data_IF_077205413484
#
_entry.id   IF_077205413484
#
_cell.length_a   1.000
_cell.length_b   1.000
_cell.length_c   1.000
_cell.angle_alpha   90.00
_cell.angle_beta   90.00
_cell.angle_gamma   90.00
#
_symmetry.space_group_name_H-M   'P 1'
#
loop_
_entity.id
_entity.type
_entity.pdbx_description
1 polymer ?
#
# COMPACT_ATOMS: atom_id res chain seq x y z
N UNK A 1 -23.84 15.36 4.66
CA UNK A 1 -22.93 15.71 4.18
C UNK A 1 -24.03 16.58 2.70
N UNK A 2 -24.18 18.00 2.45
CA UNK A 2 -24.67 18.71 1.62
C UNK A 2 -23.96 18.87 0.66
N UNK A 3 -23.92 19.05 -0.70
CA UNK A 3 -23.08 19.50 -2.11
C UNK A 3 -22.44 20.86 -1.92
N UNK A 4 -22.61 21.65 -0.95
CA UNK A 4 -21.95 23.11 -0.78
C UNK A 4 -20.92 22.72 0.40
N UNK A 5 -21.38 21.86 1.14
CA UNK A 5 -20.40 21.53 2.08
C UNK A 5 -18.82 20.44 1.59
N UNK A 6 -19.96 19.60 0.72
CA UNK A 6 -18.55 19.01 0.21
C UNK A 6 -17.58 19.61 -0.95
N UNK A 7 -18.23 20.22 -1.67
CA UNK A 7 -17.09 21.74 -2.01
C UNK A 7 -16.65 22.48 -1.59
N UNK A 8 -16.87 22.82 -0.57
CA UNK A 8 -15.88 23.56 0.68
C UNK A 8 -15.05 22.59 0.62
N UNK A 9 -15.12 21.34 1.21
CA UNK A 9 -14.33 20.77 2.10
C UNK A 9 -13.32 20.44 0.76
N UNK A 10 -13.21 20.49 -0.58
CA UNK A 10 -12.55 19.75 -1.64
C UNK A 10 -11.55 21.06 -1.67
N UNK A 11 -12.35 22.83 -1.83
CA UNK A 11 -11.96 23.49 -2.11
C UNK A 11 -10.67 23.30 -0.98
N UNK A 12 -10.98 23.46 0.25
CA UNK A 12 -10.05 23.50 1.51
C UNK A 12 -8.96 22.68 1.24
N UNK A 13 -9.10 21.79 0.57
CA UNK A 13 -8.41 20.59 0.36
C UNK A 13 -6.77 20.84 -0.53
N UNK A 14 -7.87 21.58 -1.77
CA UNK A 14 -7.27 21.76 -2.59
C UNK A 14 -5.98 22.80 -2.20
N UNK A 15 -6.24 23.88 -1.87
CA UNK A 15 -5.79 25.01 -0.68
C UNK A 15 -4.50 24.24 0.24
N UNK A 16 -4.78 23.64 0.79
CA UNK A 16 -4.01 22.59 1.33
C UNK A 16 -2.96 22.35 1.45
N UNK A 17 -3.34 21.81 0.37
CA UNK A 17 -2.37 20.89 -0.78
C UNK A 17 -1.66 21.86 -1.88
N UNK A 18 -1.82 22.88 -1.88
CA UNK A 18 -1.02 24.26 -2.55
C UNK A 18 -0.15 24.56 -1.38
N UNK A 19 -0.37 24.92 0.04
CA UNK A 19 0.65 25.34 1.32
C UNK A 19 1.50 23.88 1.47
N UNK A 20 0.97 22.91 1.28
CA UNK A 20 2.35 21.59 1.73
C UNK A 20 3.12 21.57 0.28
N UNK A 21 2.99 21.71 -0.96
CA UNK A 21 3.48 22.15 -1.77
C UNK A 21 4.58 23.45 -1.87
N UNK A 22 3.80 24.40 -1.41
CA UNK A 22 4.89 25.60 -1.50
C UNK A 22 5.90 25.41 -0.04
N UNK A 23 5.17 25.36 0.95
CA UNK A 23 6.29 24.95 2.31
C UNK A 23 7.35 23.81 1.91
N UNK A 24 6.68 22.83 1.27
CA UNK A 24 7.88 21.81 0.73
C UNK A 24 9.16 22.19 0.04
N UNK A 25 8.63 23.10 -1.16
CA UNK A 25 9.62 23.42 -2.18
C UNK A 25 10.36 24.39 -1.38
N UNK A 26 9.91 25.28 -0.58
CA UNK A 26 10.82 26.83 0.59
C UNK A 26 11.56 25.75 1.36
N UNK A 27 11.27 24.62 2.53
CA UNK A 27 11.39 24.46 3.17
C UNK A 27 12.68 23.73 3.67
N UNK A 28 12.15 22.24 2.40
CA UNK A 28 12.79 21.34 2.34
C UNK A 28 14.01 21.51 0.99
N UNK A 29 13.49 21.83 0.03
CA UNK A 29 13.94 21.82 -1.66
C UNK A 29 14.85 23.51 -1.47
N UNK A 30 14.94 24.23 -0.39
CA UNK A 30 15.51 25.92 -0.42
C UNK A 30 15.12 26.30 -1.22
N UNK A 31 13.95 26.70 -2.36
CA UNK A 31 13.69 27.43 -3.26
C UNK A 31 12.97 28.66 -2.52
N UNK A 32 13.42 29.79 -3.28
CA UNK A 32 12.78 30.69 -3.30
C UNK A 32 11.27 30.99 -4.02
N UNK A 33 10.66 31.99 -3.34
CA UNK A 33 9.22 32.11 -4.08
C UNK A 33 9.07 32.57 -5.31
N UNK A 34 10.39 33.42 -6.24
CA UNK A 34 10.71 33.87 -7.25
C UNK A 34 10.96 32.41 -8.07
N UNK A 35 11.86 31.42 -7.77
CA UNK A 35 12.36 30.38 -8.55
C UNK A 35 10.98 29.73 -8.86
N UNK A 36 10.54 29.39 -7.26
CA UNK A 36 9.11 28.83 -7.93
C UNK A 36 7.85 29.27 -8.73
N UNK A 37 7.62 30.63 -8.30
CA UNK A 37 7.15 31.44 -9.10
C UNK A 37 7.20 31.28 -10.73
N UNK A 38 8.74 31.70 -11.17
CA UNK A 38 9.31 31.24 -12.61
C UNK A 38 9.14 29.82 -13.26
N UNK A 39 9.18 28.98 -12.29
CA UNK A 39 9.09 27.84 -12.83
C UNK A 39 7.25 26.92 -13.19
N UNK A 40 6.82 27.59 -12.45
CA UNK A 40 4.86 27.51 -12.66
C UNK A 40 4.94 28.42 -13.80
N UNK A 41 5.40 29.33 -13.71
CA UNK A 41 5.03 30.72 -15.08
C UNK A 41 5.25 30.21 -16.31
N UNK A 42 6.82 29.30 -16.28
CA UNK A 42 7.84 28.45 -17.39
C UNK A 42 6.77 27.45 -18.07
N UNK A 43 6.61 26.52 -17.06
CA UNK A 43 5.94 25.45 -17.04
C UNK A 43 4.13 25.86 -17.64
N UNK A 44 3.52 26.32 -17.31
CA UNK A 44 2.15 27.01 -17.80
C UNK A 44 2.63 27.52 -18.94
N UNK A 45 3.35 28.30 -19.59
CA UNK A 45 3.99 28.72 -20.93
C UNK A 45 3.97 27.63 -21.73
N UNK A 46 5.23 26.76 -21.18
CA UNK A 46 5.52 25.74 -22.46
C UNK A 46 4.16 24.78 -22.51
N UNK A 47 3.48 24.45 -21.49
CA UNK A 47 2.65 23.56 -21.65
C UNK A 47 1.09 23.86 -21.75
N UNK A 48 1.20 25.13 -22.59
CA UNK A 48 -0.16 26.03 -23.14
C UNK A 48 -0.86 26.28 -24.53
N UNK A 49 0.22 25.41 -24.99
CA UNK A 49 0.26 25.62 -26.28
C UNK A 49 -1.30 25.25 -27.10
N UNK A 50 -1.57 26.96 -27.44
CA UNK A 50 -3.19 27.12 -27.58
C UNK A 50 -3.99 27.28 -26.44
N UNK A 51 -4.75 28.38 -26.61
CA UNK A 51 -5.54 28.83 -25.45
C UNK A 51 -7.08 27.68 -24.53
N UNK A 52 -6.75 26.69 -25.08
CA UNK A 52 -8.04 25.73 -24.65
C UNK A 52 -6.84 24.64 -23.91
N UNK A 53 -6.07 23.93 -24.05
CA UNK A 53 -5.10 22.57 -24.10
C UNK A 53 -4.60 22.85 -22.80
N UNK A 54 -4.26 23.40 -22.17
CA UNK A 54 -3.01 23.42 -20.83
C UNK A 54 -3.40 22.76 -19.35
N UNK A 55 -4.62 22.20 -19.60
CA UNK A 55 -5.42 21.16 -18.71
C UNK A 55 -4.42 20.03 -19.32
N UNK A 56 -5.16 19.26 -20.63
CA UNK A 56 -4.59 18.27 -21.00
C UNK A 56 -2.97 18.43 -21.02
N UNK A 57 -1.91 19.58 -20.94
CA UNK A 57 -0.72 19.51 -20.68
C UNK A 57 -0.27 19.41 -19.16
N UNK A 58 -1.11 19.49 -18.49
CA UNK A 58 -0.58 19.39 -16.93
C UNK A 58 -0.50 18.45 -16.72
N UNK A 59 -1.84 17.50 -16.82
CA UNK A 59 -2.23 15.77 -16.69
C UNK A 59 -1.21 15.33 -17.44
N UNK A 60 -1.14 15.72 -19.05
CA UNK A 60 -0.08 15.06 -19.93
C UNK A 60 1.55 15.17 -19.14
N UNK A 61 1.99 16.11 -18.79
CA UNK A 61 3.36 16.15 -18.11
C UNK A 61 2.68 15.21 -16.61
N UNK A 62 2.25 15.52 -15.97
CA UNK A 62 2.17 14.38 -14.69
C UNK A 62 1.91 13.19 -15.23
N UNK A 63 1.37 12.38 -16.21
CA UNK A 63 1.71 11.41 -16.90
C UNK A 63 3.01 10.54 -17.46
N UNK A 64 3.44 11.96 -18.00
CA UNK A 64 4.94 11.13 -18.76
C UNK A 64 6.03 11.72 -17.81
N UNK A 65 5.84 12.54 -16.74
CA UNK A 65 6.65 12.51 -15.23
C UNK A 65 6.81 11.17 -14.69
N UNK A 66 5.88 11.05 -14.30
CA UNK A 66 5.10 10.05 -13.92
C UNK A 66 5.44 8.38 -14.36
N UNK A 67 4.63 8.48 -15.41
CA UNK A 67 5.71 7.27 -16.19
C UNK A 67 6.82 7.05 -15.91
N UNK A 68 7.76 8.31 -16.29
CA UNK A 68 9.24 8.07 -16.21
C UNK A 68 9.89 7.63 -14.77
N UNK A 69 9.07 8.17 -13.84
CA UNK A 69 9.68 8.24 -12.35
C UNK A 69 9.33 7.16 -12.08
N UNK A 70 8.16 6.09 -12.28
CA UNK A 70 7.42 4.74 -12.20
C UNK A 70 8.93 3.76 -12.97
N UNK A 71 8.94 3.70 -14.11
CA UNK A 71 9.07 2.99 -15.39
C UNK A 71 10.67 2.60 -15.39
N UNK A 72 11.45 3.59 -15.26
CA UNK A 72 12.98 3.53 -15.52
C UNK A 72 13.94 5.18 -15.28
N UNK A 73 15.03 5.07 -14.62
CA UNK A 73 15.88 5.65 -14.85
C UNK A 73 16.32 6.95 -14.00
N UNK A 74 15.57 7.32 -13.37
CA UNK A 74 15.84 8.95 -12.56
C UNK A 74 16.76 8.58 -11.06
N UNK A 75 17.49 7.11 -11.02
CA UNK A 75 18.45 7.00 -10.42
C UNK A 75 19.78 8.09 -10.86
N UNK A 76 19.36 9.23 -11.14
CA UNK A 76 21.06 10.38 -11.25
C UNK A 76 22.11 10.16 -13.02
N UNK A 77 20.99 9.91 -13.82
CA UNK A 77 21.98 10.02 -14.83
C UNK A 77 21.73 11.18 -15.24
N UNK A 78 23.00 11.53 -16.14
CA UNK A 78 23.32 13.05 -15.99
C UNK A 78 21.53 13.23 -17.68
N UNK A 79 20.96 12.37 -17.78
CA UNK A 79 19.76 13.06 -18.89
C UNK A 79 18.79 13.76 -18.06
N UNK A 80 18.53 13.15 -16.74
CA UNK A 80 17.60 13.66 -15.64
C UNK A 80 17.71 14.77 -15.04
N UNK A 81 18.54 15.64 -15.16
CA UNK A 81 18.55 17.30 -14.67
C UNK A 81 18.40 17.98 -16.01
N UNK A 82 19.03 17.78 -17.46
CA UNK A 82 18.30 18.34 -18.43
C UNK A 82 16.35 17.94 -18.41
N UNK A 83 15.55 16.90 -18.24
CA UNK A 83 14.69 17.14 -18.67
C UNK A 83 14.04 17.89 -17.20
N UNK A 84 14.25 18.07 -16.08
CA UNK A 84 13.92 19.02 -14.88
C UNK A 84 13.84 20.62 -15.45
N UNK A 85 15.12 20.72 -16.52
CA UNK A 85 15.36 21.63 -16.81
C UNK A 85 14.44 22.04 -17.73
N UNK A 86 14.49 21.14 -18.95
CA UNK A 86 13.37 21.56 -20.01
C UNK A 86 11.94 22.15 -19.54
N UNK A 87 11.56 21.09 -18.38
CA UNK A 87 10.30 20.88 -17.77
C UNK A 87 9.94 22.22 -17.05
N UNK A 88 10.84 22.87 -16.27
CA UNK A 88 10.60 24.08 -15.41
C UNK A 88 11.35 25.25 -15.71
N UNK A 89 12.43 25.12 -16.69
CA UNK A 89 13.22 26.40 -17.27
C UNK A 89 14.56 26.40 -15.98
N UNK A 90 15.74 27.07 -16.85
CA UNK A 90 16.47 27.65 -16.16
C UNK A 90 16.32 28.01 -14.22
N UNK A 91 17.02 27.78 -12.99
CA UNK A 91 17.00 27.91 -11.82
C UNK A 91 18.76 28.13 -11.75
N UNK A 92 19.07 28.53 -10.35
CA UNK A 92 19.87 28.30 -9.28
C UNK A 92 19.88 27.84 -7.93
N UNK A 93 19.70 26.88 -7.50
CA UNK A 93 20.30 25.89 -7.92
C UNK A 93 19.73 25.19 -9.07
N UNK A 94 19.99 24.21 -9.75
CA UNK A 94 19.46 23.73 -10.95
C UNK A 94 18.34 22.60 -10.30
N UNK A 95 16.94 22.81 -10.97
CA UNK A 95 16.47 21.65 -10.82
C UNK A 95 16.91 20.02 -10.81
N UNK A 96 15.86 19.51 -9.65
CA UNK A 96 16.31 18.40 -9.75
C UNK A 96 14.87 17.67 -10.37
N UNK A 97 15.14 16.34 -10.98
CA UNK A 97 13.97 15.82 -11.46
C UNK A 97 13.06 15.39 -9.98
N UNK A 98 13.09 14.89 -8.77
CA UNK A 98 12.56 14.93 -8.06
C UNK A 98 11.76 15.96 -7.57
N UNK A 99 12.14 17.73 -7.79
CA UNK A 99 11.23 18.81 -7.51
C UNK A 99 10.28 19.05 -8.90
N UNK A 100 10.01 18.18 -9.79
CA UNK A 100 9.07 18.39 -11.10
C UNK A 100 7.85 17.80 -10.09
N UNK A 101 7.69 16.77 -9.50
CA UNK A 101 6.22 16.70 -9.16
C UNK A 101 5.74 17.82 -7.85
N UNK A 102 6.64 18.44 -7.71
CA UNK A 102 6.20 19.37 -6.15
C UNK A 102 5.63 20.42 -7.37
N UNK A 103 5.90 21.21 -8.48
CA UNK A 103 5.58 22.17 -9.45
C UNK A 103 4.88 21.79 -9.93
N UNK A 104 4.48 20.45 -10.32
CA UNK A 104 3.26 20.34 -11.53
C UNK A 104 1.93 20.23 -10.45
N UNK A 105 2.50 19.32 -8.96
CA UNK A 105 1.70 18.80 -7.94
C UNK A 105 0.83 20.84 -7.55
N UNK A 106 1.55 21.87 -7.16
CA UNK A 106 1.91 22.78 -7.12
C UNK A 106 0.60 23.53 -8.31
N UNK A 107 0.76 22.96 -8.95
CA UNK A 107 -0.07 23.84 -10.32
C UNK A 107 -1.74 23.25 -10.20
N UNK A 108 -1.63 21.77 -10.45
CA UNK A 108 -2.46 20.86 -10.27
C UNK A 108 -3.62 21.49 -8.98
N UNK A 109 -3.21 21.75 -7.95
CA UNK A 109 -3.85 21.85 -7.12
C UNK A 109 -4.46 23.19 -6.96
N UNK A 110 -3.85 24.20 -7.31
CA UNK A 110 -4.23 25.92 -7.46
C UNK A 110 -5.10 25.71 -8.54
N UNK A 111 -5.20 24.84 -9.76
CA UNK A 111 -6.54 24.82 -10.25
C UNK A 111 -7.09 24.02 -10.05
N UNK A 112 -7.33 23.27 -9.25
CA UNK A 112 -8.29 22.54 -8.41
C UNK A 112 -9.11 23.49 -7.61
N UNK A 113 -8.34 24.26 -6.63
CA UNK A 113 -8.75 25.55 -6.19
C UNK A 113 -9.46 26.18 -7.09
N UNK A 114 -9.19 27.08 -7.92
CA UNK A 114 -9.99 27.67 -8.78
C UNK A 114 -11.48 27.19 -9.02
N UNK A 115 -11.01 25.99 -9.66
CA UNK A 115 -11.82 25.32 -10.44
C UNK A 115 -13.28 25.03 -9.61
N UNK A 116 -13.24 24.38 -8.18
CA UNK A 116 -14.42 24.43 -6.99
C UNK A 116 -14.81 25.73 -6.84
N UNK A 117 -14.26 26.80 -7.41
CA UNK A 117 -14.99 28.65 -7.36
C UNK A 117 -16.21 28.39 -8.03
N UNK A 118 -16.09 27.72 -9.44
CA UNK A 118 -17.05 28.32 -10.28
C UNK A 118 -18.27 27.52 -10.79
N UNK A 119 -19.02 28.17 -11.13
CA UNK A 119 -20.39 28.00 -11.02
C UNK A 119 -20.87 26.85 -12.47
N UNK A 120 -19.42 26.56 -12.68
CA UNK A 120 -20.03 25.52 -14.04
C UNK A 120 -19.68 23.88 -13.27
N UNK A 121 -20.30 23.00 -13.66
CA UNK A 121 -19.84 21.64 -13.03
C UNK A 121 -19.62 20.77 -13.81
N UNK A 122 -19.01 20.73 -14.62
CA UNK A 122 -17.75 19.74 -16.05
C UNK A 122 -16.55 21.01 -15.02
N UNK A 123 -16.08 22.00 -14.97
CA UNK A 123 -14.96 22.52 -13.92
C UNK A 123 -14.62 22.21 -12.33
N UNK A 124 -16.40 21.85 -12.23
CA UNK A 124 -15.71 21.32 -10.75
C UNK A 124 -15.25 19.77 -10.50
N UNK A 125 -15.83 18.95 -11.51
CA UNK A 125 -16.09 17.76 -12.04
C UNK A 125 -14.24 17.57 -12.19
N UNK A 126 -13.70 18.59 -13.19
CA UNK A 126 -12.51 18.77 -13.46
C UNK A 126 -11.35 19.06 -12.26
N UNK A 127 -11.59 19.96 -11.71
CA UNK A 127 -11.01 19.97 -10.23
C UNK A 127 -10.36 18.74 -9.50
N UNK A 128 -12.18 18.09 -9.37
CA UNK A 128 -11.78 16.89 -8.55
C UNK A 128 -10.68 15.96 -9.22
N UNK A 129 -10.48 15.83 -10.81
CA UNK A 129 -9.64 14.75 -11.14
C UNK A 129 -8.09 15.25 -10.91
N UNK A 130 -7.95 16.95 -11.02
CA UNK A 130 -6.61 17.92 -10.68
C UNK A 130 -6.60 17.92 -9.42
N UNK A 131 -7.42 17.69 -8.28
CA UNK A 131 -6.62 17.30 -6.93
C UNK A 131 -6.43 16.15 -6.77
N UNK A 132 -6.87 15.03 -7.48
CA UNK A 132 -6.50 13.97 -7.09
C UNK A 132 -5.18 13.51 -7.96
N UNK A 133 -4.46 14.16 -9.20
CA UNK A 133 -3.50 13.58 -9.52
C UNK A 133 -2.54 14.68 -8.56
N UNK A 134 -2.46 16.13 -7.60
CA UNK A 134 -2.01 16.69 -7.37
C UNK A 134 -1.82 15.52 -5.85
N UNK A 135 -2.78 14.76 -5.40
CA UNK A 135 -2.22 13.87 -4.53
C UNK A 135 -1.64 12.88 -4.85
N UNK A 136 -1.17 12.69 -6.35
CA UNK A 136 -0.53 11.47 -6.71
C UNK A 136 0.99 12.21 -6.79
N UNK A 137 1.05 13.64 -6.97
CA UNK A 137 2.11 14.13 -6.96
C UNK A 137 2.72 14.36 -5.82
N UNK A 138 1.89 14.72 -4.56
CA UNK A 138 2.66 14.63 -3.54
C UNK A 138 3.11 13.28 -2.96
N UNK A 139 2.09 11.78 -3.51
CA UNK A 139 2.81 10.69 -2.94
C UNK A 139 3.86 10.44 -3.44
N UNK A 140 3.84 10.49 -4.83
CA UNK A 140 5.23 10.22 -5.80
C UNK A 140 6.66 11.12 -4.83
N UNK A 141 6.58 12.46 -4.38
CA UNK A 141 7.90 12.76 -3.96
C UNK A 141 8.40 12.72 -2.59
N UNK A 142 7.31 12.22 -1.57
CA UNK A 142 7.00 11.12 -0.76
C UNK A 142 7.96 10.16 -0.87
N UNK A 143 7.23 9.31 -1.80
CA UNK A 143 7.89 8.17 -1.96
C UNK A 143 9.15 8.17 -2.40
N UNK A 144 9.72 8.29 -3.34
CA UNK A 144 10.76 8.45 -4.33
C UNK A 144 11.96 9.84 -3.50
N UNK A 145 11.74 10.72 -2.97
CA UNK A 145 12.50 12.13 -3.03
C UNK A 145 12.59 11.99 -0.80
N UNK A 146 11.88 11.85 -0.61
CA UNK A 146 11.05 12.10 0.70
C UNK A 146 11.88 13.29 1.41
N UNK A 147 11.92 13.82 2.69
CA UNK A 147 12.54 14.41 3.69
C UNK A 147 13.83 14.22 3.53
N UNK A 148 14.11 12.70 3.60
CA UNK A 148 15.83 12.72 4.07
C UNK A 148 16.18 12.56 3.13
N UNK A 149 15.70 12.94 2.13
CA UNK A 149 17.40 13.12 0.53
C UNK A 149 17.09 14.39 -0.29
N UNK A 150 15.91 15.52 0.50
CA UNK A 150 15.55 16.65 -0.04
C UNK A 150 17.13 17.31 0.06
N UNK A 151 17.06 18.59 0.04
CA UNK A 151 18.44 19.50 -0.04
C UNK A 151 19.03 19.77 1.56
N UNK A 152 17.49 20.46 1.94
CA UNK A 152 17.49 20.59 3.36
C UNK A 152 16.73 19.60 4.22
N UNK A 153 16.92 18.72 4.28
CA UNK A 153 16.48 17.46 5.38
C UNK A 153 16.10 17.80 6.72
N UNK A 154 15.06 18.19 7.15
CA UNK A 154 14.58 17.92 8.62
C UNK A 154 14.58 16.85 9.70
N UNK A 155 15.89 16.75 9.86
CA UNK A 155 16.69 15.35 11.23
C UNK A 155 15.34 15.03 12.30
N UNK A 156 14.31 15.67 12.58
CA UNK A 156 13.23 15.48 13.48
C UNK A 156 12.08 14.41 12.62
N UNK A 157 11.78 15.15 11.04
CA UNK A 157 11.22 14.65 10.03
C UNK A 157 11.46 12.98 9.80
N UNK A 158 12.88 13.31 9.20
CA UNK A 158 13.45 12.38 8.68
C UNK A 158 13.28 11.14 10.39
N UNK A 159 14.17 11.31 11.15
CA UNK A 159 14.00 10.27 12.84
C UNK A 159 12.07 9.46 12.71
N UNK A 160 11.53 10.57 11.90
CA UNK A 160 9.65 10.45 12.11
C UNK A 160 9.64 9.13 10.81
N UNK A 161 10.05 9.74 9.91
CA UNK A 161 9.88 9.01 8.54
C UNK A 161 10.15 7.47 8.87
N UNK A 162 11.86 7.37 9.01
CA UNK A 162 12.27 6.31 9.47
C UNK A 162 11.29 5.65 10.02
N UNK A 163 10.90 5.97 11.46
CA UNK A 163 10.14 5.25 12.73
C UNK A 163 9.16 4.88 12.15
N UNK A 164 8.11 5.49 11.08
CA UNK A 164 7.01 4.81 10.29
C UNK A 164 6.74 3.96 9.52
N UNK A 165 8.62 3.96 8.65
CA UNK A 165 8.88 2.90 8.14
C UNK A 165 9.12 1.25 8.31
N UNK A 166 9.88 1.38 9.37
CA UNK A 166 9.99 0.30 10.17
C UNK A 166 8.89 -0.08 11.03
N UNK A 167 7.82 0.66 11.29
CA UNK A 167 6.66 0.24 12.16
C UNK A 167 5.43 -0.68 11.16
N UNK A 168 6.08 0.21 9.37
CA UNK A 168 5.20 -0.49 8.47
C UNK A 168 5.44 -1.92 8.20
N UNK A 169 7.16 -2.26 8.18
CA UNK A 169 7.87 -3.39 7.81
C UNK A 169 7.60 -4.07 8.97
N UNK A 170 7.36 -3.50 10.32
CA UNK A 170 7.13 -4.57 11.44
C UNK A 170 5.61 -5.53 11.18
N UNK A 171 4.36 -4.30 10.73
CA UNK A 171 3.12 -4.87 10.50
C UNK A 171 2.87 -5.70 9.57
N UNK A 172 3.91 -5.19 8.13
CA UNK A 172 3.91 -6.54 7.42
C UNK A 172 4.52 -7.38 7.93
N UNK A 173 5.54 -7.70 8.36
CA UNK A 173 6.20 -9.22 8.91
C UNK A 173 5.64 -10.06 9.68
N UNK A 174 4.51 -8.88 10.37
CA UNK A 174 3.77 -9.75 11.37
C UNK A 174 2.30 -10.55 10.31
N UNK A 175 1.52 -9.48 9.85
CA UNK A 175 0.86 -9.84 9.01
C UNK A 175 1.34 -11.34 7.84
N UNK A 176 2.30 -11.17 7.26
CA UNK A 176 2.86 -12.62 6.75
C UNK A 176 3.38 -13.53 7.93
N UNK A 177 3.65 -13.15 8.66
CA UNK A 177 3.68 -14.57 9.95
C UNK A 177 2.42 -14.77 10.26
N UNK A 178 1.37 -14.20 10.18
CA UNK A 178 -0.36 -14.31 10.74
C UNK A 178 -0.44 -15.28 9.33
N UNK A 179 -0.68 -15.13 8.29
CA UNK A 179 -0.92 -15.95 7.47
C UNK A 179 -0.57 -17.14 7.26
N UNK A 180 0.88 -17.11 7.41
CA UNK A 180 1.39 -18.78 7.40
C UNK A 180 1.24 -19.51 8.43
N UNK A 181 0.79 -18.48 9.88
CA UNK A 181 0.06 -19.59 10.65
C UNK A 181 -1.38 -19.94 10.51
N UNK A 182 -2.32 -19.45 9.67
CA UNK A 182 -3.48 -19.59 9.56
C UNK A 182 -3.18 -20.71 8.21
N UNK A 183 -2.28 -20.66 7.78
CA UNK A 183 -2.61 -21.77 6.58
C UNK A 183 -1.83 -22.91 7.31
N UNK A 184 -0.72 -23.25 7.82
CA UNK A 184 -0.47 -24.13 8.55
C UNK A 184 -1.60 -24.71 9.83
N UNK A 185 -2.66 -24.10 10.10
CA UNK A 185 -4.01 -24.62 11.51
C UNK A 185 -4.73 -25.04 10.52
N UNK A 186 -5.00 -24.27 9.47
CA UNK A 186 -6.04 -25.27 8.15
C UNK A 186 -5.40 -26.49 7.79
N UNK A 187 -3.85 -26.86 7.57
CA UNK A 187 -3.50 -28.06 7.26
C UNK A 187 -3.57 -28.56 7.95
N UNK A 188 -3.41 -28.71 9.53
CA UNK A 188 -4.14 -29.47 10.46
C UNK A 188 -5.54 -29.74 11.04
N UNK A 189 -5.94 -28.78 10.62
CA UNK A 189 -7.32 -28.95 10.79
C UNK A 189 -8.13 -29.89 10.15
N UNK A 190 -7.65 -29.70 8.22
CA UNK A 190 -8.22 -31.10 7.51
C UNK A 190 -7.31 -32.51 7.67
N UNK A 191 -6.67 -32.85 7.93
CA UNK A 191 -5.73 -33.90 8.89
C UNK A 191 -6.66 -34.64 9.81
N UNK A 192 -6.63 -33.69 10.82
CA UNK A 192 -7.82 -34.27 12.05
C UNK A 192 -9.24 -34.54 11.47
N UNK A 193 -9.63 -33.91 10.81
CA UNK A 193 -11.01 -34.21 9.98
C UNK A 193 -10.82 -35.46 9.40
N UNK A 194 -10.16 -35.74 8.73
CA UNK A 194 -9.86 -37.19 7.61
C UNK A 194 -9.16 -38.11 8.97
N UNK A 195 -8.23 -38.09 9.78
CA UNK A 195 -8.25 -39.00 11.04
C UNK A 195 -9.70 -39.34 11.79
N UNK A 196 -10.89 -38.28 12.16
CA UNK A 196 -11.36 -38.54 12.38
C UNK A 196 -12.37 -39.75 11.93
N UNK A 197 -12.35 -39.19 10.60
CA UNK A 197 -13.55 -40.25 9.80
C UNK A 197 -12.50 -41.55 9.06
N UNK A 198 -11.29 -41.56 8.94
CA UNK A 198 -10.72 -42.45 9.04
C UNK A 198 -10.81 -43.74 10.31
N UNK A 199 -10.85 -43.19 11.43
CA UNK A 199 -11.25 -43.87 12.53
C UNK A 199 -12.77 -44.17 12.79
N UNK A 200 -13.47 -43.88 12.60
CA UNK A 200 -15.29 -44.19 12.65
C UNK A 200 -14.88 -45.43 11.55
N UNK A 201 -14.03 -45.20 10.66
CA UNK A 201 -14.39 -46.42 9.50
C UNK A 201 -13.81 -47.75 9.42
N UNK A 202 -12.36 -47.56 10.61
CA UNK A 202 -11.48 -48.76 10.67
C UNK A 202 -10.97 -48.95 12.16
N UNK A 203 -11.75 -48.56 12.88
CA UNK A 203 -11.93 -48.55 14.58
C UNK A 203 -11.59 -50.15 14.88
N UNK A 204 -12.31 -50.68 13.92
CA UNK A 204 -12.85 -52.35 13.83
C UNK A 204 -11.34 -52.96 13.90
N UNK A 205 -11.13 -52.48 12.85
CA UNK A 205 -9.93 -53.63 12.22
C UNK A 205 -8.73 -53.60 13.47
N UNK A 206 -9.14 -52.68 14.04
CA UNK A 206 -7.77 -51.90 15.09
C UNK A 206 -8.04 -52.35 16.48
N UNK A 207 -9.23 -53.30 16.81
CA UNK A 207 -9.36 -53.94 18.45
C UNK A 207 -9.95 -52.58 19.00
N UNK A 208 -10.38 -51.38 18.30
CA UNK A 208 -10.55 -50.32 18.91
C UNK A 208 -9.42 -49.45 19.66
N UNK A 209 -8.33 -49.88 19.66
CA UNK A 209 -6.72 -49.79 19.95
C UNK A 209 -6.37 -48.25 19.22
N UNK A 210 -6.79 -47.06 19.93
CA UNK A 210 -6.40 -45.70 19.36
C UNK A 210 -4.68 -46.06 19.00
N UNK A 211 -4.01 -46.64 20.62
CA UNK A 211 -2.31 -46.30 19.88
C UNK A 211 -1.50 -47.79 18.89
N UNK A 212 -2.50 -48.36 18.20
CA UNK A 212 -2.67 -48.76 17.53
C UNK A 212 -2.54 -48.62 16.23
N UNK A 213 -3.50 -48.07 15.50
CA UNK A 213 -4.36 -46.92 15.15
C UNK A 213 -3.21 -45.53 14.55
N UNK A 214 -2.95 -45.00 15.88
CA UNK A 214 -2.93 -43.88 15.57
C UNK A 214 -0.88 -43.61 15.00
N UNK A 215 -0.19 -44.81 15.05
CA UNK A 215 1.21 -45.40 15.08
C UNK A 215 1.36 -45.53 13.25
N UNK A 216 0.55 -46.14 13.12
CA UNK A 216 0.28 -45.84 11.81
C UNK A 216 -0.30 -44.96 10.70
N UNK A 217 -1.46 -44.41 11.04
CA UNK A 217 -2.04 -43.22 10.71
C UNK A 217 -0.93 -41.78 10.75
N UNK A 218 0.16 -41.90 11.45
CA UNK A 218 0.59 -40.87 11.98
C UNK A 218 1.92 -40.54 10.83
N UNK A 219 2.10 -42.21 9.93
CA UNK A 219 2.91 -42.19 8.93
C UNK A 219 2.29 -41.67 7.23
N UNK A 220 0.78 -41.71 7.69
CA UNK A 220 -0.30 -41.57 6.07
C UNK A 220 -0.43 -39.87 6.46
N UNK A 221 -1.16 -39.48 7.77
CA UNK A 221 -0.98 -38.02 7.91
C UNK A 221 0.02 -37.33 7.04
N UNK A 222 1.30 -37.20 7.46
CA UNK A 222 3.18 -37.06 6.59
C UNK A 222 2.40 -36.83 5.27
N UNK A 223 2.11 -38.13 4.93
CA UNK A 223 2.33 -38.59 3.16
C UNK A 223 0.80 -37.69 2.32
N UNK A 224 0.30 -37.64 3.26
CA UNK A 224 -1.34 -37.26 2.70
C UNK A 224 -1.22 -35.91 2.57
N UNK A 225 -1.35 -35.37 3.52
CA UNK A 225 -1.11 -33.74 4.09
C UNK A 225 -0.26 -32.99 4.49
N UNK A 226 0.92 -33.64 4.16
CA UNK A 226 2.25 -32.91 4.52
C UNK A 226 2.86 -32.90 5.92
N UNK A 227 1.76 -33.14 6.83
CA UNK A 227 1.65 -32.34 8.47
C UNK A 227 2.67 -33.74 8.84
N UNK A 228 3.67 -33.22 9.84
CA UNK A 228 4.24 -34.01 10.99
C UNK A 228 3.67 -33.66 12.23
N UNK A 229 3.27 -34.79 12.53
CA UNK A 229 1.98 -35.60 13.74
C UNK A 229 2.38 -36.29 14.53
N UNK A 230 2.48 -36.20 16.00
CA UNK A 230 3.15 -37.11 16.79
C UNK A 230 2.04 -38.20 17.22
N UNK A 231 2.32 -39.38 17.21
CA UNK A 231 1.28 -40.01 17.95
C UNK A 231 0.32 -39.99 19.22
N UNK A 232 0.76 -39.02 20.21
CA UNK A 232 -0.09 -38.76 21.29
C UNK A 232 -0.93 -37.65 20.91
N UNK A 233 -0.41 -37.04 19.69
CA UNK A 233 -1.53 -35.68 19.11
C UNK A 233 -2.53 -36.32 18.74
N UNK A 234 -2.55 -37.60 17.75
CA UNK A 234 -3.56 -38.24 17.04
C UNK A 234 -4.41 -39.02 18.41
N UNK A 235 -3.92 -39.74 19.01
CA UNK A 235 -4.98 -40.38 19.83
C UNK A 235 -5.19 -39.28 21.35
N UNK A 236 -4.77 -38.29 21.60
CA UNK A 236 -5.06 -38.26 22.99
C UNK A 236 -5.95 -36.39 22.51
N UNK A 237 -5.22 -35.92 21.40
CA UNK A 237 -6.06 -34.18 21.19
C UNK A 237 -7.10 -34.60 20.05
N UNK A 238 -6.83 -35.34 18.70
CA UNK A 238 -7.60 -35.49 18.00
C UNK A 238 -8.69 -36.58 18.10
N UNK A 239 -8.28 -37.83 18.31
CA UNK A 239 -9.68 -38.66 19.03
C UNK A 239 -9.99 -38.93 20.49
N UNK A 240 -9.91 -37.41 21.04
CA UNK A 240 -10.35 -37.42 22.36
C UNK A 240 -11.71 -37.63 22.81
N UNK A 241 -12.60 -37.41 21.78
CA UNK A 241 -14.11 -37.38 21.99
C UNK A 241 -14.94 -38.62 21.51
N UNK A 242 -13.90 -39.89 20.93
CA UNK A 242 -14.10 -40.80 20.21
C UNK A 242 -14.38 -41.82 21.28
N UNK A 243 -15.38 -42.55 21.09
CA UNK A 243 -15.56 -44.09 22.22
C UNK A 243 -14.61 -44.63 22.08
N UNK A 244 -13.93 -45.21 22.94
CA UNK A 244 -12.46 -46.02 23.20
C UNK A 244 -14.01 -47.44 23.84
N UNK A 245 -13.94 -49.03 23.32
CA UNK A 245 -14.39 -49.56 23.56
C UNK A 245 -14.94 -49.97 24.96
N UNK A 246 -14.10 -49.57 25.83
CA UNK A 246 -14.86 -49.99 27.80
C UNK A 246 -16.02 -49.56 27.77
N UNK A 247 -16.48 -48.45 27.07
CA UNK A 247 -18.48 -47.85 27.77
C UNK A 247 -18.87 -48.21 27.08
N UNK A 248 -19.57 -48.84 25.95
CA UNK A 248 -20.02 -49.45 25.73
C UNK A 248 -20.86 -50.63 26.16
N UNK A 249 -20.28 -51.66 26.49
CA UNK A 249 -20.57 -52.60 27.11
C UNK A 249 -21.43 -52.48 28.53
N UNK A 250 -21.64 -50.89 29.16
CA UNK A 250 -22.00 -51.43 30.25
C UNK A 250 -23.52 -50.43 30.16
N UNK A 251 -23.48 -49.73 29.05
CA UNK A 251 -24.63 -49.11 29.01
C UNK A 251 -25.76 -49.71 28.32
N UNK A 252 -25.73 -51.87 27.77
CA UNK A 252 -26.25 -52.43 26.91
C UNK A 252 -26.65 -53.52 27.86
N UNK A 253 -26.20 -53.39 29.64
CA UNK A 253 -26.21 -54.42 30.13
C UNK A 253 -27.25 -54.11 31.44
N UNK A 254 -27.82 -52.84 31.42
CA UNK A 254 -28.08 -52.72 32.49
C UNK A 254 -29.64 -51.51 31.87
N UNK A 255 -30.45 -52.52 30.96
CA UNK A 255 -31.82 -52.02 30.96
C UNK A 255 -32.55 -53.14 31.17
#
# INVERSE_FOLDING_TARGET
>A
MDKKDLLRDALNRAKDLCAWFTSTLSDYEGRSDDAVARAVSFAAKEWSGSESAWRDSAHWVWETTFHDLNVSNLKGEVDSLKIASDLLGAAEPAWTPWEVPLIVGLMLADFAAKGFRSANEVRRLQAGLLLADAVEAKRAWVFFRGIGKSRTPDESLVRFEGAISDAEERVARQAFARSGGTERQSKYALARDWIVQEWAEHCGSYDNNKSAFARDYMRMVKRQHGVDVKEKTIREVWLRHTPAASKRARQQAGG
#
